data_IF_719395926100
#
_entry.id   IF_719395926100
#
_cell.length_a   1.000
_cell.length_b   1.000
_cell.length_c   1.000
_cell.angle_alpha   90.00
_cell.angle_beta   90.00
_cell.angle_gamma   90.00
#
_symmetry.space_group_name_H-M   'P 1'
#
loop_
_entity.id
_entity.type
_entity.pdbx_description
1 polymer ?
#
# COMPACT_ATOMS: atom_id res chain seq x y z
N UNK A 1 -14.40 -12.73 -12.68
CA UNK A 1 -13.41 -11.64 -12.42
C UNK A 1 -12.34 -12.24 -11.18
N UNK A 2 -10.69 -11.89 -10.53
CA UNK A 2 -10.48 -12.19 -9.48
C UNK A 2 -10.96 -12.09 -8.20
N UNK A 3 -10.83 -12.53 -7.32
CA UNK A 3 -12.08 -12.56 -5.67
C UNK A 3 -10.50 -12.06 -4.90
N UNK A 4 -11.01 -11.26 -4.25
CA UNK A 4 -10.08 -10.85 -3.35
C UNK A 4 -10.72 -11.79 -1.91
N UNK A 5 -10.16 -12.36 -1.31
CA UNK A 5 -10.32 -12.61 0.36
C UNK A 5 -9.28 -11.90 1.35
N UNK A 6 -10.23 -11.70 2.07
CA UNK A 6 -9.49 -10.64 3.43
C UNK A 6 -9.77 -9.12 3.55
N UNK A 7 -10.20 -8.44 4.14
CA UNK A 7 -10.72 -7.04 4.53
C UNK A 7 -9.97 -6.04 4.27
N UNK A 8 -10.66 -5.11 3.81
CA UNK A 8 -9.86 -3.87 3.20
C UNK A 8 -8.91 -4.29 1.66
N UNK A 9 -9.68 -5.58 0.92
CA UNK A 9 -8.63 -5.50 0.06
C UNK A 9 -9.41 -5.17 -1.27
N UNK A 10 -8.45 -4.27 -2.41
CA UNK A 10 -8.86 -3.72 -3.37
C UNK A 10 -8.04 -4.65 -5.15
N UNK A 11 -8.70 -4.61 -6.18
CA UNK A 11 -7.99 -5.10 -6.67
C UNK A 11 -7.70 -4.18 -7.82
N UNK A 12 -6.22 -3.80 -8.38
CA UNK A 12 -5.62 -2.98 -8.49
C UNK A 12 -4.69 -3.59 -9.90
N UNK A 13 -3.93 -3.02 -10.66
CA UNK A 13 -2.66 -3.36 -11.67
C UNK A 13 -1.73 -3.24 -10.64
N UNK A 14 -0.81 -4.17 -10.50
CA UNK A 14 -0.01 -4.67 -9.78
C UNK A 14 1.07 -5.70 -10.64
N UNK A 15 2.16 -5.58 -10.13
CA UNK A 15 3.01 -6.37 -10.25
C UNK A 15 4.57 -5.49 -11.15
N UNK A 16 5.87 -5.96 -11.31
CA UNK A 16 6.57 -4.90 -11.83
C UNK A 16 6.23 -4.17 -13.30
N UNK A 17 5.44 -4.92 -14.14
CA UNK A 17 4.92 -4.00 -15.51
C UNK A 17 3.73 -3.40 -14.98
N UNK A 18 2.78 -3.64 -13.53
CA UNK A 18 1.56 -3.29 -13.99
C UNK A 18 0.68 -3.46 -14.70
N UNK A 19 0.67 -5.15 -15.48
CA UNK A 19 -0.27 -5.52 -16.19
C UNK A 19 -1.22 -6.34 -15.79
N UNK A 20 -0.72 -6.88 -14.49
CA UNK A 20 -2.18 -7.99 -13.71
C UNK A 20 -3.09 -7.46 -12.63
N UNK A 21 -4.28 -7.74 -12.63
CA UNK A 21 -4.74 -7.65 -11.22
C UNK A 21 -4.54 -8.09 -10.34
N UNK A 22 -4.09 -7.44 -9.35
CA UNK A 22 -3.54 -7.96 -7.85
C UNK A 22 -4.57 -7.36 -6.93
N UNK A 23 -4.40 -8.60 -5.56
CA UNK A 23 -5.40 -7.61 -4.25
C UNK A 23 -4.34 -7.48 -3.55
N UNK A 24 -4.37 -5.74 -3.47
CA UNK A 24 -3.88 -5.00 -2.83
C UNK A 24 -4.64 -4.60 -1.41
N UNK A 25 -4.24 -4.79 -0.07
CA UNK A 25 -4.33 -4.52 0.94
C UNK A 25 -4.65 -2.96 1.22
N UNK A 26 -5.49 -2.41 1.32
CA UNK A 26 -5.50 -0.73 2.28
C UNK A 26 -5.34 -0.61 3.77
N UNK A 27 -3.89 0.13 4.02
CA UNK A 27 -4.00 0.57 4.91
C UNK A 27 -4.36 1.91 5.17
N UNK A 28 -4.92 1.80 6.84
CA UNK A 28 -5.43 3.04 7.38
C UNK A 28 -4.30 3.94 7.78
N UNK A 29 -4.44 4.88 8.16
CA UNK A 29 -3.12 5.76 9.09
C UNK A 29 -2.98 5.13 10.43
N UNK A 30 -1.42 4.96 10.62
CA UNK A 30 -0.92 4.47 12.09
C UNK A 30 -0.51 2.83 11.46
N UNK A 31 -0.93 2.73 10.59
CA UNK A 31 -0.75 1.03 9.99
C UNK A 31 0.41 0.47 9.55
N UNK A 32 1.48 -0.17 9.80
CA UNK A 32 2.69 -0.41 9.51
C UNK A 32 2.69 -0.79 7.51
N UNK A 33 3.96 -0.17 7.44
CA UNK A 33 3.86 -0.08 6.17
C UNK A 33 5.27 -0.30 5.27
N UNK A 34 5.60 -0.41 4.01
CA UNK A 34 6.65 -0.98 3.97
C UNK A 34 7.70 -1.95 4.18
N UNK A 35 7.46 -2.65 5.00
CA UNK A 35 8.31 -3.49 5.88
C UNK A 35 8.18 -5.36 5.26
N UNK A 36 7.36 -5.81 4.03
CA UNK A 36 7.56 -7.02 4.09
C UNK A 36 8.12 -7.40 2.23
N UNK A 37 7.36 -6.54 1.70
CA UNK A 37 7.32 -6.99 0.23
C UNK A 37 8.44 -6.64 -0.78
N UNK A 38 9.57 -5.63 -0.34
CA UNK A 38 9.98 -5.20 -1.10
C UNK A 38 12.05 -5.98 -0.90
N UNK A 39 12.26 -6.44 0.14
CA UNK A 39 13.32 -7.45 0.72
C UNK A 39 12.90 -9.16 -0.62
N UNK A 40 11.72 -9.00 -0.90
CA UNK A 40 11.93 -10.50 -1.48
C UNK A 40 11.49 -10.50 -2.61
N UNK A 41 11.61 -9.21 -3.81
CA UNK A 41 11.30 -9.28 -5.45
C UNK A 41 9.97 -9.60 -5.40
N UNK A 42 8.89 -9.17 -4.40
CA UNK A 42 7.64 -9.44 -4.64
C UNK A 42 7.04 -8.12 -4.62
N UNK A 43 5.89 -7.46 -5.82
CA UNK A 43 5.23 -6.12 -6.09
C UNK A 43 4.67 -6.23 -4.81
N UNK A 44 4.15 -5.02 -4.09
CA UNK A 44 3.48 -4.71 -3.04
C UNK A 44 2.11 -5.27 -3.10
N UNK A 45 2.36 -5.63 -2.25
CA UNK A 45 0.54 -6.43 -1.80
C UNK A 45 -0.43 -5.73 -0.44
N UNK A 46 0.52 -4.30 -0.30
CA UNK A 46 0.16 -3.27 0.61
C UNK A 46 0.18 -1.82 0.35
N UNK A 47 -0.77 -1.14 0.63
CA UNK A 47 -0.58 0.23 -0.15
C UNK A 47 -1.49 1.36 1.25
N UNK A 48 -0.86 2.14 1.36
CA UNK A 48 -1.76 3.20 2.50
C UNK A 48 -2.37 3.73 1.60
N UNK A 49 -3.82 4.01 2.43
CA UNK A 49 -5.02 5.04 1.65
C UNK A 49 -4.79 6.22 1.18
N UNK A 50 -5.64 6.55 0.26
CA UNK A 50 -5.77 8.04 -0.46
C UNK A 50 -5.11 8.72 0.73
N UNK A 51 -4.36 9.60 0.47
CA UNK A 51 -3.82 10.85 1.27
C UNK A 51 -3.36 10.83 2.19
N UNK A 52 -2.50 9.33 2.30
CA UNK A 52 -1.36 8.93 3.06
C UNK A 52 -0.30 8.70 2.43
N UNK A 53 0.89 8.78 3.58
CA UNK A 53 2.12 7.77 2.49
C UNK A 53 2.90 6.92 3.66
N UNK A 54 3.38 6.25 2.79
CA UNK A 54 4.17 5.38 3.35
C UNK A 54 6.23 5.90 4.33
N UNK A 55 5.95 6.84 5.51
CA UNK A 55 7.20 7.57 6.40
C UNK A 55 7.19 6.42 7.25
N UNK A 56 8.64 6.21 7.81
CA UNK A 56 8.74 5.69 8.88
C UNK A 56 8.05 4.30 9.27
N UNK A 57 8.12 4.01 8.12
CA UNK A 57 7.40 2.61 7.64
C UNK A 57 6.09 2.54 8.60
N UNK A 58 5.35 3.54 8.83
CA UNK A 58 3.93 3.93 8.53
C UNK A 58 3.22 5.06 7.88
N UNK A 59 2.08 4.33 7.82
CA UNK A 59 0.70 5.31 6.96
C UNK A 59 0.67 6.61 7.52
N UNK A 60 1.06 7.72 7.35
CA UNK A 60 1.08 9.07 7.63
C UNK A 60 0.19 10.16 6.90
N UNK A 61 -0.26 11.26 7.17
CA UNK A 61 -1.45 11.93 6.31
C UNK A 61 -0.13 12.85 5.87
N UNK A 62 -0.45 12.92 4.39
CA UNK A 62 0.59 14.28 3.55
C UNK A 62 0.60 14.99 3.97
N UNK A 63 -0.91 15.55 4.46
CA UNK A 63 -0.67 17.47 5.15
C UNK A 63 0.02 17.59 6.33
N UNK A 64 0.10 16.34 7.08
CA UNK A 64 1.61 16.50 8.19
C UNK A 64 2.49 16.46 7.90
N UNK A 65 3.40 15.72 6.98
CA UNK A 65 4.55 15.32 6.48
C UNK A 65 4.81 16.93 6.09
N UNK A 66 4.06 17.62 4.76
CA UNK A 66 3.91 18.75 4.20
C UNK A 66 4.11 20.13 5.18
N UNK A 67 3.92 20.14 6.35
CA UNK A 67 4.04 20.97 7.08
C UNK A 67 5.32 21.01 8.05
N UNK A 68 6.47 20.08 7.87
CA UNK A 68 7.55 19.79 8.63
C UNK A 68 8.75 20.14 7.19
N UNK A 69 7.83 20.19 6.52
CA UNK A 69 8.96 20.73 5.42
C UNK A 69 9.16 21.99 5.13
#
# INVERSE_FOLDING_TARGET
EPICHGENMVIKKGGFCKCCNTCIRVLGEGEACGQLDFLRGTPPVSECASGLACVDHTCQKLSDILRDL
#
